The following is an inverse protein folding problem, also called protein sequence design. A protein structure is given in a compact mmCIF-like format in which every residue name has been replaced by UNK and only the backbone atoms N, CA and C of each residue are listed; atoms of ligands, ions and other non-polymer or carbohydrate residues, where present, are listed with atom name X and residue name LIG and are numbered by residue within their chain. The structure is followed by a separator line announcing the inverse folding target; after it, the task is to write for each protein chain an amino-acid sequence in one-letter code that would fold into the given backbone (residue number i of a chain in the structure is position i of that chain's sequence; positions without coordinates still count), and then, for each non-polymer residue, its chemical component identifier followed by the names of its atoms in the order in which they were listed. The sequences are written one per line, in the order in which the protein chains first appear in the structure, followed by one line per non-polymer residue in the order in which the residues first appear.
data_IF_072601855968
#
_entry.id   IF_072601855968
#
_cell.length_a   1.000
_cell.length_b   1.000
_cell.length_c   1.000
_cell.angle_alpha   90.00
_cell.angle_beta   90.00
_cell.angle_gamma   90.00
#
_symmetry.space_group_name_H-M   'P 1'
#
loop_
_entity.id
_entity.type
_entity.pdbx_description
1 polymer ?
#
# COMPACT_ATOMS: atom_id res chain seq x y z
N UNK A 1 -14.57 -18.65 8.62
CA UNK A 1 -13.91 -20.20 7.73
C UNK A 1 -12.94 -18.56 7.39
N UNK A 2 -11.23 -18.11 8.00
CA UNK A 2 -10.67 -17.32 7.22
C UNK A 2 -9.98 -17.58 5.88
N UNK A 3 -9.92 -17.11 4.94
CA UNK A 3 -8.96 -16.87 4.26
C UNK A 3 -8.06 -18.19 3.79
N UNK A 4 -7.85 -19.68 2.99
CA UNK A 4 -7.07 -20.53 3.37
C UNK A 4 -5.82 -20.05 2.93
N UNK A 5 -5.51 -19.16 1.67
CA UNK A 5 -4.72 -18.76 1.01
C UNK A 5 -3.28 -17.71 1.79
N UNK A 6 -1.93 -18.18 1.34
CA UNK A 6 -0.98 -16.92 2.00
C UNK A 6 -1.12 -15.36 1.72
N UNK A 7 -0.52 -14.84 2.77
CA UNK A 7 -0.60 -13.83 2.65
C UNK A 7 0.97 -12.75 2.39
N UNK A 8 0.26 -11.82 1.06
CA UNK A 8 1.95 -11.41 0.73
C UNK A 8 1.99 -10.11 1.37
N UNK A 9 2.85 -9.73 1.64
CA UNK A 9 3.32 -8.25 1.92
C UNK A 9 4.74 -7.91 1.53
N UNK A 10 4.50 -6.81 0.28
CA UNK A 10 5.53 -6.53 -0.78
C UNK A 10 5.33 -4.84 0.12
N UNK A 11 6.73 -5.02 0.71
CA UNK A 11 7.41 -3.76 1.33
C UNK A 11 7.27 -4.40 2.67
N UNK A 12 7.90 -5.59 3.54
CA UNK A 12 7.71 -6.21 4.77
C UNK A 12 9.04 -5.36 5.62
N UNK A 13 9.17 -4.62 5.42
CA UNK A 13 9.66 -3.28 6.66
C UNK A 13 8.71 -2.06 6.84
N UNK A 14 7.60 -1.94 6.31
CA UNK A 14 6.43 -1.16 6.23
C UNK A 14 6.01 -0.90 7.41
N UNK A 15 5.66 -0.04 7.99
CA UNK A 15 4.83 -0.22 9.24
C UNK A 15 3.27 -0.36 9.31
N UNK A 16 3.24 -0.21 7.90
CA UNK A 16 1.48 -0.46 8.00
C UNK A 16 1.46 -1.73 7.37
N UNK A 17 2.31 -2.05 6.63
CA UNK A 17 2.55 -4.06 6.21
C UNK A 17 2.59 -4.66 6.93
N UNK A 18 3.47 -4.25 8.15
CA UNK A 18 3.36 -4.51 9.52
C UNK A 18 2.61 -5.23 10.51
N UNK A 19 1.54 -3.93 10.49
CA UNK A 19 0.72 -4.07 11.44
C UNK A 19 -0.72 -5.21 10.30
N UNK A 20 -0.92 -5.14 8.92
CA UNK A 20 -1.38 -5.77 8.61
C UNK A 20 -0.92 -7.19 8.53
N UNK A 21 0.37 -7.80 8.44
CA UNK A 21 0.78 -8.68 8.89
C UNK A 21 0.53 -9.43 10.02
N UNK A 22 0.40 -8.86 10.83
CA UNK A 22 0.17 -8.86 12.96
C UNK A 22 -1.16 -9.48 12.34
N UNK A 23 -2.32 -8.36 11.84
CA UNK A 23 -3.72 -9.08 11.62
C UNK A 23 -3.88 -9.89 10.70
N UNK A 24 -3.12 -10.54 9.98
CA UNK A 24 -3.80 -11.37 8.92
C UNK A 24 -3.14 -12.95 8.72
N UNK A 25 -2.13 -12.98 10.03
CA UNK A 25 -1.12 -13.84 9.78
C UNK A 25 -1.68 -14.88 10.39
N UNK A 26 -2.69 -15.06 11.09
CA UNK A 26 -3.27 -16.30 11.80
C UNK A 26 -3.89 -17.44 10.97
N UNK A 27 -3.64 -19.00 10.84
CA UNK A 27 -4.02 -19.79 10.33
C UNK A 27 -3.59 -19.50 8.90
N UNK A 28 -2.45 -18.85 8.27
CA UNK A 28 -2.01 -18.57 6.46
C UNK A 28 -0.29 -18.48 6.80
N UNK A 29 0.32 -19.14 5.56
CA UNK A 29 1.79 -18.67 5.43
C UNK A 29 1.63 -17.45 5.02
N UNK A 30 3.04 -16.72 5.77
CA UNK A 30 3.43 -15.78 5.56
C UNK A 30 4.87 -15.32 4.48
N UNK A 31 4.24 -14.55 3.45
CA UNK A 31 5.77 -13.69 2.68
C UNK A 31 6.13 -12.38 3.33
N UNK A 32 7.16 -11.63 3.58
CA UNK A 32 7.76 -10.50 3.69
C UNK A 32 8.54 -10.23 2.02
N UNK A 33 7.96 -9.57 1.60
CA UNK A 33 9.36 -9.00 0.91
C UNK A 33 9.66 -7.74 0.83
N UNK A 34 10.78 -7.35 1.11
CA UNK A 34 11.79 -6.33 0.86
C UNK A 34 13.21 -6.34 0.34
N UNK A 35 13.78 -4.71 0.22
CA UNK A 35 15.27 -5.46 -0.34
C UNK A 35 16.04 -5.34 0.72
N UNK A 36 16.82 -6.97 0.06
CA UNK A 36 17.46 -7.88 1.24
C UNK A 36 16.59 -7.70 2.24
N UNK A 37 17.07 -9.55 2.76
CA UNK A 37 16.02 -10.09 3.59
C UNK A 37 16.49 -9.28 5.22
N UNK A 38 17.41 -8.55 5.76
CA UNK A 38 17.75 -8.16 6.56
C UNK A 38 16.64 -7.40 7.41
N UNK A 39 16.67 -7.10 9.11
CA UNK A 39 15.64 -6.33 9.44
C UNK A 39 14.02 -6.91 9.94
N UNK A 40 13.70 -8.06 9.50
CA UNK A 40 12.23 -8.85 9.11
C UNK A 40 12.67 -9.92 9.76
N UNK A 41 13.52 -10.65 10.74
CA UNK A 41 13.44 -11.24 11.70
C UNK A 41 12.83 -11.28 13.10
N UNK A 42 12.12 -10.09 14.07
CA UNK A 42 11.81 -9.56 14.90
C UNK A 42 10.14 -9.77 14.64
N UNK A 43 10.02 -8.89 13.35
CA UNK A 43 8.39 -9.32 12.84
C UNK A 43 8.31 -10.53 12.22
N UNK A 44 8.99 -11.63 12.18
CA UNK A 44 8.90 -12.76 11.52
C UNK A 44 8.38 -13.75 12.85
N UNK A 45 9.46 -13.79 13.37
CA UNK A 45 8.80 -14.22 15.03
C UNK A 45 7.97 -13.53 15.58
N UNK A 46 7.62 -12.81 15.45
CA UNK A 46 5.98 -12.16 16.14
C UNK A 46 5.36 -12.99 15.70
N UNK A 47 5.21 -13.01 14.22
CA UNK A 47 3.83 -13.75 13.23
C UNK A 47 4.03 -15.10 13.65
N UNK A 48 5.25 -15.98 13.58
CA UNK A 48 5.07 -17.26 14.10
C UNK A 48 4.57 -17.66 15.40
N UNK A 49 4.30 -16.87 16.14
CA UNK A 49 3.82 -16.59 17.57
C UNK A 49 2.87 -16.59 17.97
N UNK A 50 2.06 -15.81 16.84
CA UNK A 50 0.81 -15.20 15.94
C UNK A 50 -0.70 -15.77 15.63
N UNK A 51 0.77 -17.05 15.02
CA UNK A 51 -0.22 -18.07 14.79
C UNK A 51 0.09 -18.11 13.32
N UNK A 52 1.02 -17.77 12.82
CA UNK A 52 1.18 -17.56 11.57
C UNK A 52 1.57 -19.28 10.83
N UNK A 53 0.78 -19.84 10.16
CA UNK A 53 1.86 -21.29 9.91
C UNK A 53 3.07 -21.69 9.33
N UNK A 54 3.55 -20.56 8.77
CA UNK A 54 4.78 -20.33 8.17
C UNK A 54 5.10 -18.82 7.99
N UNK A 55 6.77 -18.44 7.95
CA UNK A 55 6.78 -16.59 7.61
C UNK A 55 8.24 -17.13 6.96
N UNK A 56 8.02 -16.91 5.91
CA UNK A 56 9.09 -16.38 5.07
C UNK A 56 9.51 -15.01 4.46
N UNK A 57 11.12 -14.91 4.55
CA UNK A 57 11.29 -13.71 3.50
C UNK A 57 12.12 -13.71 2.41
N UNK A 58 11.73 -12.62 1.32
CA UNK A 58 12.10 -12.66 -0.23
C UNK A 58 12.66 -11.57 0.00
N UNK A 59 13.40 -11.37 -1.06
CA UNK A 59 14.50 -10.36 -1.44
C UNK A 59 13.45 -9.78 -2.64
N UNK A 60 13.22 -8.41 -2.78
CA UNK A 60 12.16 -7.71 -3.48
C UNK A 60 12.97 -6.43 -3.57
N UNK A 61 13.63 -5.89 -5.02
CA UNK A 61 13.91 -4.57 -5.11
C UNK A 61 12.53 -3.96 -6.32
N UNK A 62 11.10 -2.76 -6.06
CA UNK A 62 10.66 -2.36 -6.23
C UNK A 62 11.04 -2.02 -7.98
N UNK A 63 11.72 -0.97 -7.74
CA UNK A 63 12.85 -0.54 -8.96
C UNK A 63 12.98 -1.89 -10.21
N UNK A 64 13.28 -3.18 -9.90
CA UNK A 64 13.41 -3.85 -10.75
C UNK A 64 12.27 -4.34 -11.31
N UNK A 65 11.74 -3.72 -12.21
CA UNK A 65 10.12 -3.82 -12.81
C UNK A 65 10.17 -5.39 -13.09
N UNK A 66 11.23 -5.65 -14.13
CA UNK A 66 11.01 -6.91 -14.69
C UNK A 66 11.14 -8.15 -14.03
N UNK A 67 11.66 -7.94 -12.49
CA UNK A 67 11.61 -9.26 -11.14
C UNK A 67 9.79 -9.63 -10.85
N UNK A 68 9.07 -8.28 -11.32
CA UNK A 68 7.76 -8.63 -10.29
C UNK A 68 6.92 -9.54 -10.89
N UNK A 69 6.46 -10.13 -11.90
CA UNK A 69 6.32 -11.85 -12.00
C UNK A 69 7.02 -12.71 -11.19
N UNK A 70 8.28 -12.98 -11.54
CA UNK A 70 9.27 -14.41 -10.80
C UNK A 70 9.28 -13.87 -9.15
N UNK A 71 9.04 -12.61 -8.90
CA UNK A 71 8.96 -12.78 -7.51
C UNK A 71 7.39 -12.86 -7.03
N UNK A 72 6.18 -12.72 -7.38
CA UNK A 72 5.03 -13.41 -6.98
C UNK A 72 4.93 -14.83 -7.43
N UNK A 73 5.76 -15.19 -7.90
CA UNK A 73 5.85 -16.88 -8.39
C UNK A 73 6.28 -17.45 -7.23
N UNK A 74 7.61 -16.65 -7.26
CA UNK A 74 8.51 -17.96 -5.82
C UNK A 74 8.32 -17.11 -4.57
N UNK A 75 7.40 -15.99 -4.58
CA UNK A 75 6.60 -15.82 -3.04
C UNK A 75 4.98 -17.09 -2.98
N UNK A 76 4.72 -17.63 -4.17
CA UNK A 76 3.68 -18.54 -3.78
C UNK A 76 4.40 -20.04 -3.63
N UNK A 77 5.24 -19.92 -4.65
CA UNK A 77 6.19 -21.52 -4.39
C UNK A 77 6.63 -21.60 -2.94
N UNK A 78 6.95 -20.50 -2.13
CA UNK A 78 7.93 -20.15 -1.22
C UNK A 78 6.31 -20.39 0.61
N UNK A 79 5.69 -20.10 -0.03
CA UNK A 79 4.17 -20.54 1.03
C UNK A 79 3.34 -21.60 0.66
N UNK A 80 3.60 -22.28 -0.41
CA UNK A 80 3.14 -23.54 -0.75
C UNK A 80 1.82 -23.36 -1.12
N UNK A 81 1.42 -22.50 -1.15
CA UNK A 81 -0.03 -21.89 -1.18
C UNK A 81 -0.11 -20.99 -1.95
N UNK A 82 -1.37 -21.13 -2.78
CA UNK A 82 -2.14 -19.71 -3.67
C UNK A 82 -1.83 -18.68 -2.63
N UNK A 83 -1.26 -17.17 -3.70
CA UNK A 83 -1.89 -15.81 -2.71
C UNK A 83 -3.24 -15.49 -2.85
N UNK A 84 -3.81 -15.17 -1.61
CA UNK A 84 -5.18 -14.60 -1.65
C UNK A 84 -4.98 -12.91 -1.14
N UNK A 85 -4.22 -12.99 -0.51
CA UNK A 85 -4.08 -11.51 0.12
C UNK A 85 -2.78 -10.93 -0.19
N UNK A 86 -3.00 -10.24 -0.96
CA UNK A 86 -0.90 -8.94 -1.27
C UNK A 86 -1.72 -7.42 -0.93
N UNK A 87 -0.63 -7.76 -0.44
CA UNK A 87 -0.45 -5.94 0.38
C UNK A 87 0.62 -4.76 -0.86
N UNK A 88 0.42 -3.92 -1.33
CA UNK A 88 1.63 -3.38 -2.03
C UNK A 88 1.94 -2.04 -0.85
N UNK A 89 2.90 -2.37 -0.13
CA UNK A 89 2.99 -1.60 1.25
C UNK A 89 4.89 -1.05 0.57
N UNK A 90 5.11 -1.13 -0.37
CA UNK A 90 6.63 -0.36 -0.80
C UNK A 90 5.76 1.14 -1.34
N UNK A 91 7.16 2.10 -0.99
CA UNK A 91 6.99 3.32 -1.64
C UNK A 91 7.89 3.97 -1.03
N UNK A 92 8.10 5.54 -1.22
CA UNK A 92 9.17 6.38 -0.33
C UNK A 92 8.38 7.87 -0.59
N UNK A 93 8.70 8.31 0.42
CA UNK A 93 8.30 9.84 0.25
C UNK A 93 9.30 10.83 -0.46
N UNK A 94 10.37 10.31 0.00
CA UNK A 94 11.71 10.91 -0.65
C UNK A 94 11.86 12.76 -0.23
N UNK A 95 12.53 13.64 -0.71
CA UNK A 95 12.73 15.00 -0.04
C UNK A 95 11.99 16.01 -1.23
N UNK A 96 11.40 16.48 -1.16
CA UNK A 96 10.74 17.44 -1.67
C UNK A 96 11.72 18.64 -2.60
N UNK A 97 12.22 19.13 -1.42
CA UNK A 97 13.28 20.22 -1.97
C UNK A 97 14.63 19.90 -2.77
N UNK A 98 15.16 18.70 -2.44
CA UNK A 98 15.85 18.00 -3.45
C UNK A 98 15.41 17.80 -4.92
N UNK A 99 14.12 17.46 -4.43
CA UNK A 99 13.47 16.65 -5.86
C UNK A 99 12.98 18.00 -6.81
N UNK A 100 12.82 19.33 -6.33
CA UNK A 100 13.04 20.50 -6.87
C UNK A 100 14.05 20.94 -7.92
N UNK A 101 15.00 19.94 -7.89
CA UNK A 101 16.20 20.42 -8.40
C UNK A 101 17.30 19.61 -8.91
N UNK A 102 16.65 17.75 -8.24
CA UNK A 102 17.86 16.50 -8.52
C UNK A 102 16.45 15.90 -9.55
N UNK A 103 16.58 15.78 -10.89
CA UNK A 103 15.74 15.08 -11.74
C UNK A 103 15.81 13.27 -11.53
N UNK A 104 17.14 13.14 -10.99
CA UNK A 104 16.75 11.38 -10.54
C UNK A 104 16.64 11.42 -9.95
N UNK A 105 16.19 12.18 -8.39
CA UNK A 105 15.73 11.99 -7.20
C UNK A 105 14.07 11.95 -7.78
N UNK A 106 13.63 13.05 -8.60
CA UNK A 106 12.65 12.95 -8.68
C UNK A 106 11.69 11.79 -9.63
N UNK A 107 12.61 11.15 -10.27
CA UNK A 107 12.67 9.93 -11.13
C UNK A 107 12.38 8.96 -9.77
N UNK A 108 13.70 8.35 -9.27
CA UNK A 108 13.35 7.91 -8.46
C UNK A 108 12.35 7.53 -7.51
N UNK A 109 11.54 8.61 -7.07
CA UNK A 109 9.84 8.89 -7.19
C UNK A 109 8.86 8.27 -7.44
N UNK A 110 9.19 8.79 -8.99
CA UNK A 110 7.85 8.47 -9.42
C UNK A 110 8.31 6.79 -9.90
N UNK A 111 9.30 6.27 -10.51
CA UNK A 111 9.64 4.77 -10.10
C UNK A 111 9.20 4.31 -9.30
N UNK A 112 9.55 4.20 -8.13
CA UNK A 112 8.76 2.98 -6.86
C UNK A 112 7.42 3.70 -6.70
N UNK A 113 7.21 4.86 -6.55
CA UNK A 113 5.61 5.10 -5.82
C UNK A 113 4.71 5.20 -7.33
N UNK A 114 5.34 5.03 -8.55
CA UNK A 114 3.84 4.68 -9.37
C UNK A 114 4.21 3.57 -10.05
N UNK A 115 5.26 4.07 -11.33
CA UNK A 115 5.63 2.64 -12.44
C UNK A 115 5.33 1.23 -11.61
N UNK A 116 6.47 1.13 -10.50
CA UNK A 116 6.56 -0.15 -10.05
C UNK A 116 5.09 -0.81 -9.50
N UNK A 117 4.63 0.31 -8.85
CA UNK A 117 3.13 -0.05 -7.90
C UNK A 117 2.41 -0.36 -9.11
N UNK A 118 2.15 0.19 -10.33
CA UNK A 118 1.35 -0.14 -11.47
C UNK A 118 1.70 -1.61 -12.29
N UNK A 119 3.50 -1.65 -12.28
CA UNK A 119 4.23 -2.92 -12.57
C UNK A 119 3.28 -3.92 -11.59
N UNK A 120 3.03 -4.19 -10.32
CA UNK A 120 3.02 -5.53 -9.39
C UNK A 120 1.23 -5.25 -9.45
N UNK A 121 0.55 -4.22 -9.06
CA UNK A 121 -0.31 -4.37 -9.32
C UNK A 121 -1.43 -4.73 -10.51
N UNK A 122 -0.77 -4.72 -11.66
CA UNK A 122 -0.75 -5.67 -13.15
C UNK A 122 -0.63 -6.91 -13.16
N UNK A 123 0.57 -7.45 -12.20
CA UNK A 123 1.01 -9.12 -12.14
C UNK A 123 0.13 -9.25 -10.94
N UNK A 124 -0.24 -8.83 -10.33
CA UNK A 124 -1.08 -9.23 -8.75
C UNK A 124 -2.63 -9.69 -9.18
N UNK A 125 -2.87 -8.52 -10.09
CA UNK A 125 -4.51 -8.71 -10.96
C UNK A 125 -4.58 -9.85 -11.94
N UNK A 126 -3.30 -9.73 -12.71
CA UNK A 126 -3.16 -11.07 -13.88
C UNK A 126 -3.28 -12.47 -13.14
N UNK A 127 -2.21 -12.48 -12.06
CA UNK A 127 -1.64 -13.57 -11.68
C UNK A 127 -2.74 -14.44 -10.10
N UNK A 128 -3.70 -13.49 -9.35
CA UNK A 128 -4.24 -14.05 -8.40
C UNK A 128 -5.36 -14.34 -9.06
N UNK A 129 -6.35 -15.15 -8.59
CA UNK A 129 -7.95 -15.49 -8.73
C UNK A 129 -8.66 -15.22 -8.09
N UNK A 130 -8.28 -15.30 -7.00
CA UNK A 130 -9.28 -14.65 -5.39
C UNK A 130 -8.69 -13.72 -4.81
N UNK A 131 -9.78 -12.88 -3.76
CA UNK A 131 -9.01 -12.58 -2.53
C UNK A 131 -9.10 -11.15 -2.73
N UNK A 132 -8.01 -10.40 -2.26
CA UNK A 132 -7.68 -9.27 -2.11
C UNK A 132 -6.59 -8.69 -1.93
N UNK A 133 -5.88 -7.72 -3.07
CA UNK A 133 -4.99 -6.90 -3.27
C UNK A 133 -5.23 -5.71 -2.72
N UNK A 134 -4.23 -4.80 -1.94
CA UNK A 134 -4.20 -3.73 -1.10
C UNK A 134 -3.45 -2.83 -1.99
N UNK A 135 -3.46 -1.63 -2.14
CA UNK A 135 -2.86 -0.48 -2.65
C UNK A 135 -3.19 0.86 -1.39
N UNK A 136 -2.06 1.38 -1.61
CA UNK A 136 -2.15 2.94 -0.68
C UNK A 136 -1.68 3.97 -1.59
N UNK A 137 -2.92 4.73 -2.19
CA UNK A 137 -2.74 5.97 -2.27
C UNK A 137 -2.20 7.14 -1.38
N UNK A 138 -2.92 8.46 -1.00
CA UNK A 138 -3.23 9.31 -0.38
C UNK A 138 -3.85 10.88 -0.79
N UNK A 139 -4.07 11.01 0.82
CA UNK A 139 -4.65 12.31 0.13
C UNK A 139 -3.58 13.73 -0.38
N UNK A 140 -2.17 13.14 -0.11
CA UNK A 140 -1.37 14.17 -1.11
C UNK A 140 -1.89 13.80 -2.45
N UNK A 141 -2.10 12.96 -3.20
CA UNK A 141 -2.66 12.81 -4.38
C UNK A 141 -3.82 13.11 -5.22
N UNK A 142 -4.87 13.54 -3.97
CA UNK A 142 -6.25 14.22 -4.29
C UNK A 142 -5.84 15.93 -4.71
N UNK A 143 -5.34 16.46 -4.05
CA UNK A 143 -4.37 17.68 -4.86
C UNK A 143 -3.04 18.06 -4.59
N UNK A 144 -2.78 18.19 -5.33
CA UNK A 144 -0.76 18.46 -5.38
C UNK A 144 -0.99 20.00 -4.74
N UNK A 145 0.21 19.56 -3.64
CA UNK A 145 0.79 21.35 -2.65
C UNK A 145 2.24 21.17 -3.13
N UNK A 146 2.78 22.49 -3.18
CA UNK A 146 4.22 22.54 -3.51
C UNK A 146 5.10 22.13 -2.41
N UNK A 147 4.73 21.22 -1.14
CA UNK A 147 5.22 21.07 0.00
C UNK A 147 5.81 19.67 -0.95
N UNK A 148 5.13 18.82 -1.65
CA UNK A 148 4.82 17.47 -2.08
C UNK A 148 4.82 17.17 -3.27
N UNK A 149 4.53 17.96 -3.81
CA UNK A 149 3.74 18.01 -5.39
C UNK A 149 4.31 16.58 -6.26
N UNK A 150 5.70 16.21 -6.31
CA UNK A 150 6.39 15.29 -6.65
C UNK A 150 5.70 13.76 -6.34
N UNK A 151 5.69 13.36 -5.17
CA UNK A 151 5.22 12.78 -4.23
C UNK A 151 3.69 12.57 -4.83
N UNK A 152 3.17 13.88 -4.55
CA UNK A 152 1.42 13.79 -4.57
C UNK A 152 1.07 13.43 -6.21
N UNK A 153 1.99 13.70 -6.74
CA UNK A 153 1.44 13.61 -8.48
C UNK A 153 1.43 12.11 -8.95
N UNK A 154 2.47 11.16 -8.06
CA UNK A 154 2.70 9.90 -8.14
C UNK A 154 1.66 9.39 -7.44
N UNK A 155 0.86 9.15 -6.49
CA UNK A 155 -0.17 9.19 -5.99
C UNK A 155 -1.84 9.68 -6.45
N UNK A 156 -1.34 10.67 -7.26
CA UNK A 156 -2.55 10.92 -7.85
C UNK A 156 -3.25 9.80 -9.06
N UNK A 157 -1.45 9.69 -10.06
CA UNK A 157 -1.27 8.79 -10.98
C UNK A 157 -1.51 7.12 -10.15
N UNK A 158 -0.74 6.78 -9.08
CA UNK A 158 -1.85 5.05 -8.26
C UNK A 158 -3.21 5.26 -8.32
N UNK A 159 -3.86 6.66 -7.59
CA UNK A 159 -5.11 6.46 -7.34
C UNK A 159 -5.89 6.25 -8.78
N UNK A 160 -5.24 6.70 -9.72
CA UNK A 160 -6.31 7.14 -11.57
C UNK A 160 -6.45 5.44 -11.66
N UNK A 161 -5.04 5.18 -11.44
CA UNK A 161 -4.82 3.72 -12.05
C UNK A 161 -5.46 2.46 -10.94
N UNK A 162 -6.13 2.69 -10.06
CA UNK A 162 -6.71 1.69 -9.11
C UNK A 162 -8.28 2.06 -9.35
N UNK A 163 -8.27 3.26 -9.80
CA UNK A 163 -10.59 2.97 -10.34
C UNK A 163 -10.20 2.31 -11.21
N UNK A 164 -9.51 2.48 -12.12
CA UNK A 164 -9.54 1.92 -13.71
C UNK A 164 -9.46 0.02 -13.34
N UNK A 165 -8.15 -0.16 -12.48
CA UNK A 165 -8.51 -1.45 -12.18
C UNK A 165 -9.04 -2.24 -11.26
N UNK A 166 -10.08 -1.65 -10.34
CA UNK A 166 -10.83 -1.82 -9.44
C UNK A 166 -12.20 -1.92 -10.54
N UNK A 167 -12.50 -1.33 -11.87
CA UNK A 167 -13.15 -1.27 -12.33
C UNK A 167 -13.29 -2.92 -13.39
N UNK A 168 -12.19 -3.14 -13.40
CA UNK A 168 -11.73 -4.38 -14.18
C UNK A 168 -11.97 -5.39 -13.40
N UNK A 169 -11.54 -5.69 -12.40
CA UNK A 169 -12.14 -6.68 -11.12
C UNK A 169 -13.34 -6.92 -11.00
N UNK A 170 -14.37 -6.17 -11.29
CA UNK A 170 -15.60 -5.88 -11.10
C UNK A 170 -16.15 -7.48 -11.27
N UNK A 171 -17.11 -7.97 -10.66
CA UNK A 171 -17.63 -9.14 -10.68
C UNK A 171 -16.65 -10.75 -10.75
N UNK A 172 -15.63 -10.18 -10.51
CA UNK A 172 -14.67 -11.15 -10.55
C UNK A 172 -14.52 -11.79 -9.23
N UNK A 173 -13.35 -13.20 -8.71
CA UNK A 173 -12.69 -13.47 -7.15
C UNK A 173 -11.95 -12.76 -6.58
N UNK A 174 -11.46 -11.60 -7.47
CA UNK A 174 -10.59 -10.43 -6.47
C UNK A 174 -11.38 -9.49 -6.29
N UNK A 175 -10.69 -8.76 -5.28
CA UNK A 175 -11.30 -7.42 -5.22
C UNK A 175 -9.58 -6.38 -4.83
N UNK A 176 -9.57 -4.91 -5.02
CA UNK A 176 -9.03 -4.09 -4.56
C UNK A 176 -9.56 -3.23 -3.82
N UNK A 177 -8.27 -3.17 -2.51
CA UNK A 177 -8.86 -2.29 -1.95
C UNK A 177 -7.61 -0.84 -1.68
N UNK A 178 -8.03 0.32 -2.32
CA UNK A 178 -7.55 0.96 -2.27
C UNK A 178 -7.43 1.97 -1.13
N UNK A 179 -6.20 2.19 -0.06
CA UNK A 179 -6.51 3.12 0.82
C UNK A 179 -5.94 4.40 0.51
N UNK A 180 -6.47 5.36 0.82
CA UNK A 180 -6.21 6.85 1.00
C UNK A 180 -6.26 7.44 2.45
N UNK A 181 -4.69 7.45 3.04
CA UNK A 181 -4.44 7.74 4.23
C UNK A 181 -4.40 9.39 4.23
N UNK A 182 -4.55 9.69 5.56
CA UNK A 182 -3.74 11.24 5.67
C UNK A 182 -2.81 11.07 6.24
N UNK A 183 -2.06 11.66 6.58
CA UNK A 183 -1.31 11.73 7.83
C UNK A 183 -0.80 10.26 8.21
N UNK A 184 0.61 9.85 7.79
CA UNK A 184 0.56 8.31 8.82
C UNK A 184 1.88 8.87 9.68
N UNK A 185 1.74 8.65 11.04
CA UNK A 185 2.65 8.90 12.38
C UNK A 185 3.57 7.52 12.22
N UNK A 186 4.58 7.44 11.06
CA UNK A 186 5.66 6.42 11.27
C UNK A 186 6.57 6.58 10.83
N UNK A 187 7.40 5.97 10.63
CA UNK A 187 9.31 5.45 10.10
C UNK A 187 9.09 6.48 9.11
N UNK A 188 8.44 6.66 7.95
CA UNK A 188 8.20 7.40 6.77
C UNK A 188 8.21 8.78 6.92
N UNK A 189 7.70 8.99 7.82
CA UNK A 189 7.27 10.28 8.29
C UNK A 189 8.31 10.97 9.68
N UNK A 190 9.30 10.44 10.10
CA UNK A 190 9.64 10.69 11.23
C UNK A 190 10.45 12.46 10.47
N UNK A 191 10.57 12.77 12.49
CA UNK A 191 10.73 14.22 12.16
C UNK A 191 10.10 14.79 11.33
N UNK A 192 9.15 14.80 10.90
CA UNK A 192 7.88 15.47 10.21
C UNK A 192 6.99 15.72 11.21
N UNK A 193 6.30 17.22 11.06
CA UNK A 193 4.68 17.82 12.18
C UNK A 193 3.88 17.30 11.88
N UNK A 194 3.12 16.37 12.75
CA UNK A 194 1.81 15.67 12.26
C UNK A 194 0.73 16.67 11.74
N UNK A 195 0.27 16.39 10.72
CA UNK A 195 -1.27 17.32 10.45
C UNK A 195 -2.13 17.22 10.76
N UNK A 196 -3.44 18.13 10.76
CA UNK A 196 -4.50 17.35 11.39
C UNK A 196 -4.95 15.99 10.92
N UNK A 197 -5.96 15.47 11.12
CA UNK A 197 -6.26 14.57 10.99
C UNK A 197 -5.43 13.05 11.02
N UNK A 198 -4.15 13.36 11.51
CA UNK A 198 -2.86 12.09 11.21
C UNK A 198 -3.62 11.14 12.01
N UNK A 199 -3.08 9.86 11.50
CA UNK A 199 -3.66 8.02 12.12
C UNK A 199 -1.97 7.71 12.38
N UNK A 200 -2.05 6.41 13.29
CA UNK A 200 -1.35 5.75 13.28
C UNK A 200 -1.11 4.48 12.13
N UNK A 201 0.06 3.85 11.36
CA UNK A 201 0.28 2.54 11.11
C UNK A 201 -1.23 1.26 11.65
N UNK A 202 -1.30 1.34 12.44
CA UNK A 202 -2.23 0.19 13.43
C UNK A 202 -3.98 0.73 13.09
N UNK A 203 -4.20 2.21 13.13
CA UNK A 203 -5.14 2.65 12.12
C UNK A 203 -5.56 2.46 11.00
N UNK A 204 -4.73 2.67 10.40
CA UNK A 204 -4.37 2.02 8.92
C UNK A 204 -5.15 0.99 8.09
N UNK A 205 -4.40 0.28 9.01
CA UNK A 205 -4.19 -1.48 9.48
C UNK A 205 -5.55 -1.94 9.60
N UNK A 206 -6.14 -1.53 10.68
CA UNK A 206 -7.76 -1.65 11.39
C UNK A 206 -8.47 -1.55 10.34
N UNK A 207 -8.70 -0.57 9.66
CA UNK A 207 -9.62 0.09 8.34
C UNK A 207 -9.20 -0.44 7.13
N UNK A 208 -8.09 -1.25 7.19
CA UNK A 208 -8.22 -1.77 5.68
C UNK A 208 -8.64 -3.54 6.45
N UNK A 209 -7.99 -4.19 7.26
CA UNK A 209 -8.90 -5.14 7.82
C UNK A 209 -10.35 -5.72 7.71
N UNK A 210 -10.82 -4.08 8.35
CA UNK A 210 -12.25 -4.36 8.07
C UNK A 210 -13.07 -4.28 6.39
N UNK A 211 -12.42 -3.73 5.86
CA UNK A 211 -12.80 -3.68 4.66
C UNK A 211 -12.78 -5.13 3.85
N UNK A 212 -11.27 -5.89 4.17
CA UNK A 212 -11.04 -7.73 4.04
C UNK A 212 -12.41 -8.53 4.73
N UNK A 213 -12.33 -8.24 5.84
CA UNK A 213 -13.49 -9.45 6.80
C UNK A 213 -15.17 -8.63 6.40
N UNK A 214 -15.48 -7.54 6.16
CA UNK A 214 -16.45 -7.18 5.32
C UNK A 214 -17.12 -7.65 3.98
N UNK A 215 -15.96 -8.64 3.54
CA UNK A 215 -16.10 -9.23 2.06
C UNK A 215 -16.20 -10.82 2.58
N UNK A 216 -16.46 -11.24 3.86
CA UNK A 216 -16.50 -12.67 4.03
C UNK A 216 -17.67 -12.84 3.93
N UNK A 217 -18.14 -14.20 3.69
CA UNK A 217 -19.30 -15.17 2.93
C UNK A 217 -20.12 -14.13 1.94
N UNK A 218 -19.26 -13.03 1.18
CA UNK A 218 -19.95 -12.88 -0.01
C UNK A 218 -18.59 -12.53 -1.17
N UNK A 219 -19.33 -12.32 -2.68
CA UNK A 219 -18.46 -12.25 -4.06
C UNK A 219 -17.89 -10.60 -3.37
N UNK A 220 -16.09 -11.04 -2.86
CA UNK A 220 -15.37 -9.65 -2.43
C UNK A 220 -15.49 -8.40 -3.42
N UNK A 221 -15.38 -7.76 -3.19
CA UNK A 221 -15.92 -6.11 -4.39
C UNK A 221 -14.95 -4.92 -3.65
N UNK A 222 -14.18 -4.27 -4.94
CA UNK A 222 -13.29 -3.61 -4.76
C UNK A 222 -13.93 -1.97 -3.88
N UNK A 223 -12.87 -1.83 -2.88
CA UNK A 223 -13.29 -0.50 -2.42
C UNK A 223 -12.20 0.35 -2.35
N UNK A 224 -13.01 1.90 -2.12
CA UNK A 224 -11.92 2.92 -1.67
C UNK A 224 -11.74 3.62 -0.61
N UNK A 225 -11.04 3.70 0.22
CA UNK A 225 -11.36 3.86 1.90
C UNK A 225 -10.31 5.24 2.38
N UNK A 226 -10.99 6.07 2.67
CA UNK A 226 -10.65 7.34 3.28
C UNK A 226 -10.44 7.48 4.81
N UNK A 227 -9.32 7.62 5.00
CA UNK A 227 -8.71 6.90 6.74
C UNK A 227 -7.80 8.25 6.97
N UNK A 228 -8.66 9.10 8.47
CA UNK A 228 -9.45 8.81 8.74
C UNK A 228 -11.00 9.23 7.56
N UNK A 229 -12.29 8.54 7.91
CA UNK A 229 -13.21 8.59 7.33
C UNK A 229 -13.52 10.58 7.56
N UNK A 230 -13.06 11.45 8.36
CA UNK A 230 -13.57 12.90 7.93
C UNK A 230 -12.32 13.09 7.19
N UNK A 231 -11.62 12.80 6.11
CA UNK A 231 -10.67 13.15 6.06
C UNK A 231 -11.02 13.31 4.26
N UNK A 232 -12.34 12.44 3.83
CA UNK A 232 -12.97 12.71 2.95
C UNK A 232 -13.28 14.01 2.51
N UNK A 233 -14.51 14.59 3.92
CA UNK A 233 -14.90 16.03 3.70
C UNK A 233 -14.12 16.76 3.79
N UNK A 234 -12.75 16.40 4.22
CA UNK A 234 -11.36 17.40 3.52
C UNK A 234 -11.03 17.88 2.68
N UNK A 235 -11.05 16.46 1.99
CA UNK A 235 -10.62 16.63 0.77
C UNK A 235 -11.33 16.91 -0.33
N UNK A 236 -12.64 16.93 0.17
CA UNK A 236 -13.12 17.38 -0.96
C UNK A 236 -13.47 19.02 -0.46
N UNK A 237 -13.54 19.66 0.56
CA UNK A 237 -13.01 21.13 0.81
C UNK A 237 -11.74 21.66 0.21
N UNK A 238 -10.91 20.55 -0.06
CA UNK A 238 -9.81 21.38 -0.62
C UNK A 238 -9.84 21.19 -2.30
N UNK A 239 -10.78 20.53 -2.98
CA UNK A 239 -10.81 21.06 -3.76
C UNK A 239 -11.25 22.13 -4.47
N UNK A 240 -12.47 22.40 -3.75
CA UNK A 240 -13.15 23.77 -3.78
C UNK A 240 -12.35 25.18 -3.67
N UNK A 241 -10.89 24.83 -2.77
CA UNK A 241 -10.00 26.17 -2.74
C UNK A 241 -9.63 26.79 -4.03
N UNK A 242 -9.56 28.00 -4.39
CA UNK A 242 -8.96 28.66 -5.85
C UNK A 242 -7.81 28.54 -5.62
N UNK A 243 -7.29 28.00 -6.75
CA UNK A 243 -5.83 28.08 -6.85
C UNK A 243 -4.96 29.34 -6.38
N UNK A 244 -5.24 30.76 -6.46
CA UNK A 244 -4.44 31.64 -5.68
C UNK A 244 -3.94 31.55 -4.45
N UNK A 245 -5.19 30.77 -3.53
CA UNK A 245 -5.55 30.97 -2.17
C UNK A 245 -4.72 29.36 -2.03
N UNK A 246 -4.58 28.11 -2.95
CA UNK A 246 -4.39 27.17 -2.45
C UNK A 246 -2.65 27.32 -2.75
N UNK A 247 -2.03 28.20 -3.56
CA UNK A 247 -0.47 27.95 -4.30
C UNK A 247 0.10 28.53 -2.67
N UNK A 248 -0.73 29.16 -1.66
CA UNK A 248 0.14 29.90 -0.22
C UNK A 248 -0.19 28.68 1.04
N UNK A 249 -0.78 27.91 0.61
CA UNK A 249 -0.84 26.73 1.92
C UNK A 249 0.38 26.54 2.09
N UNK A 250 0.99 26.34 3.14
CA UNK A 250 2.01 25.66 4.11
C UNK A 250 2.17 24.55 3.59
N UNK A 251 4.07 24.98 3.55
CA UNK A 251 4.83 23.45 3.46
C UNK A 251 4.47 22.57 4.46
#
# INVERSE_FOLDING_TARGET
MGETGALLILGGRSDIGGQLARRLCEGRPVVLAARGEHGMDGLRSELLSSGATSVHTLSFDAAEVSSHRAVIEQAAALAGAEITTAVVAFGILGDQERAEHDEAHAFDIALVDYAAQVSMLTVLADVMTRGHIVAFSSIAGWRARRANYVYGSTKAGLDAFCQGLADRLQGSGLALITARPGFVIGSMTQGMTPAPLSVTPDVVAQAVVKAIESSAGSRPASRTLWIPRPLQLLAWVMKLVPRPIWRHMPR
#
